data_IF_295234287706
#
_entry.id   IF_295234287706
#
_cell.length_a   1.000
_cell.length_b   1.000
_cell.length_c   1.000
_cell.angle_alpha   90.00
_cell.angle_beta   90.00
_cell.angle_gamma   90.00
#
_symmetry.space_group_name_H-M   'P 1'
#
loop_
_entity.id
_entity.type
_entity.pdbx_description
1 polymer ?
#
# COMPACT_ATOMS: atom_id res chain seq x y z
N UNK A 1 -5.61 11.60 -53.43
CA UNK A 1 -6.73 11.71 -51.65
C UNK A 1 -7.63 10.24 -51.41
N UNK A 2 -6.87 9.74 -50.41
CA UNK A 2 -7.80 8.82 -49.80
C UNK A 2 -7.52 8.45 -48.76
N UNK A 3 -8.63 8.84 -47.77
CA UNK A 3 -8.19 8.93 -45.96
C UNK A 3 -8.70 7.38 -45.70
N UNK A 4 -7.87 7.39 -44.91
CA UNK A 4 -7.77 5.67 -44.01
C UNK A 4 -8.61 6.02 -43.13
N UNK A 5 -10.04 5.92 -43.08
CA UNK A 5 -10.61 5.70 -41.43
C UNK A 5 -9.54 4.74 -40.87
N UNK A 6 -9.01 4.91 -39.79
CA UNK A 6 -8.84 3.58 -38.98
C UNK A 6 -9.91 3.06 -38.09
N UNK A 7 -10.69 2.29 -38.11
CA UNK A 7 -11.72 1.76 -37.38
C UNK A 7 -10.71 1.73 -36.04
N UNK A 8 -11.15 2.36 -34.85
CA UNK A 8 -10.64 1.79 -33.77
C UNK A 8 -11.34 0.86 -33.00
N UNK A 9 -11.23 -0.58 -33.05
CA UNK A 9 -11.69 -1.74 -32.08
C UNK A 9 -11.14 -1.61 -31.01
N UNK A 10 -11.47 -1.49 -29.94
CA UNK A 10 -11.36 -1.19 -28.78
C UNK A 10 -11.31 -3.10 -28.37
N UNK A 11 -10.37 -3.47 -28.04
CA UNK A 11 -10.95 -4.80 -27.69
C UNK A 11 -10.62 -4.46 -25.83
N UNK A 12 -12.45 -5.48 -25.32
CA UNK A 12 -12.57 -5.17 -24.42
C UNK A 12 -11.45 -5.77 -22.95
N UNK A 13 -11.07 -4.54 -22.25
CA UNK A 13 -10.20 -4.46 -21.42
C UNK A 13 -11.21 -4.92 -19.87
N UNK A 14 -10.52 -6.11 -19.61
CA UNK A 14 -11.31 -6.23 -18.44
C UNK A 14 -10.45 -5.57 -17.32
N UNK A 15 -11.25 -5.25 -16.70
CA UNK A 15 -10.24 -3.86 -15.62
C UNK A 15 -10.31 -4.84 -14.24
N UNK A 16 -8.82 -4.74 -14.03
CA UNK A 16 -8.30 -5.35 -13.06
C UNK A 16 -7.11 -4.50 -12.59
N UNK A 17 -7.42 -4.12 -11.15
CA UNK A 17 -6.54 -3.35 -10.82
C UNK A 17 -5.96 -3.46 -9.05
N UNK A 18 -5.01 -3.32 -8.99
CA UNK A 18 -4.19 -3.19 -7.51
C UNK A 18 -3.93 -2.09 -6.51
N UNK A 19 -4.75 -1.88 -5.50
CA UNK A 19 -4.62 -0.68 -4.67
C UNK A 19 -3.14 -1.52 -3.28
N UNK A 20 -2.28 -0.73 -3.12
CA UNK A 20 -1.33 -0.38 -2.48
C UNK A 20 -2.16 -0.14 -0.84
N UNK A 21 -1.83 -1.09 0.48
CA UNK A 21 -2.59 -0.35 1.56
C UNK A 21 -2.43 0.87 1.89
N UNK A 22 -3.24 1.66 1.53
CA UNK A 22 -3.11 2.81 2.43
C UNK A 22 -3.30 2.65 3.63
N UNK A 23 -2.07 3.15 4.62
CA UNK A 23 -1.83 2.68 5.95
C UNK A 23 -3.57 3.25 6.92
N UNK A 24 -3.47 2.22 7.56
CA UNK A 24 -4.60 2.48 8.92
C UNK A 24 -4.34 3.34 9.43
N UNK A 25 -4.86 4.57 8.93
CA UNK A 25 -4.57 6.49 9.04
C UNK A 25 -6.20 6.66 9.35
N UNK A 26 -7.04 5.76 8.73
CA UNK A 26 -8.62 5.82 9.10
C UNK A 26 -9.20 5.08 10.60
N UNK A 27 -8.01 4.69 11.32
CA UNK A 27 -8.46 3.70 12.83
C UNK A 27 -8.42 4.77 13.95
N UNK A 28 -8.50 6.06 13.61
CA UNK A 28 -8.89 6.98 15.01
C UNK A 28 -9.72 7.30 15.23
N UNK A 29 -11.09 6.15 15.59
CA UNK A 29 -12.35 5.95 16.45
C UNK A 29 -12.45 5.01 17.44
N UNK A 30 -11.95 4.95 18.82
CA UNK A 30 -12.09 4.39 19.65
C UNK A 30 -12.69 5.08 20.47
N UNK A 31 -13.72 4.37 21.12
CA UNK A 31 -14.99 4.98 22.00
C UNK A 31 -13.85 5.56 23.22
N UNK A 32 -13.94 7.00 23.61
CA UNK A 32 -13.28 7.00 25.23
C UNK A 32 -13.92 6.27 26.00
N UNK A 33 -12.76 5.33 26.68
CA UNK A 33 -12.25 4.10 27.78
C UNK A 33 -13.18 4.55 29.22
N UNK A 34 -13.92 4.89 29.39
CA UNK A 34 -13.76 5.42 30.89
C UNK A 34 -12.67 5.05 31.44
N UNK A 35 -12.11 5.67 32.50
CA UNK A 35 -10.78 5.23 33.31
C UNK A 35 -11.22 4.30 34.75
N UNK A 36 -11.08 2.65 34.54
CA UNK A 36 -11.14 1.88 35.03
C UNK A 36 -9.83 1.26 35.26
N UNK A 37 -9.22 0.81 36.46
CA UNK A 37 -7.46 0.67 36.50
C UNK A 37 -7.01 -1.17 36.03
N UNK A 38 -8.33 -1.83 34.82
CA UNK A 38 -8.31 -2.82 34.56
C UNK A 38 -7.08 -2.82 33.29
N UNK A 39 -6.32 -3.37 33.17
CA UNK A 39 -6.08 -3.89 31.99
C UNK A 39 -6.79 -3.79 31.07
N UNK A 40 -7.07 -3.15 29.77
CA UNK A 40 -8.59 -3.23 28.65
C UNK A 40 -8.00 -4.40 27.47
N UNK A 41 -8.87 -5.39 27.40
CA UNK A 41 -8.57 -6.47 26.62
C UNK A 41 -8.14 -6.33 25.50
N UNK A 42 -7.49 -7.33 24.94
CA UNK A 42 -6.70 -7.89 23.42
C UNK A 42 -7.90 -7.44 22.63
N UNK A 43 -7.73 -7.05 21.47
CA UNK A 43 -8.62 -7.28 20.34
C UNK A 43 -7.90 -7.81 19.62
N UNK A 44 -8.53 -8.84 18.68
CA UNK A 44 -8.56 -9.52 17.64
C UNK A 44 -9.67 -8.70 16.14
N UNK A 45 -8.67 -8.31 15.19
CA UNK A 45 -9.27 -8.20 14.10
C UNK A 45 -8.89 -8.74 12.74
N UNK A 46 -9.66 -9.00 12.01
CA UNK A 46 -9.90 -9.64 10.89
C UNK A 46 -9.98 -8.68 9.61
N UNK A 47 -9.75 -8.42 8.93
CA UNK A 47 -9.59 -7.08 8.04
C UNK A 47 -9.48 -7.85 6.61
N UNK A 48 -10.10 -8.10 5.51
CA UNK A 48 -10.37 -8.45 4.10
C UNK A 48 -10.46 -6.85 3.28
N UNK A 49 -9.23 -6.88 2.23
CA UNK A 49 -9.28 -5.83 1.41
C UNK A 49 -9.27 -6.16 -0.15
N UNK A 50 -10.17 -5.89 -0.93
CA UNK A 50 -10.18 -5.69 -2.55
C UNK A 50 -9.75 -4.34 -3.38
N UNK A 51 -7.99 -4.55 -3.88
CA UNK A 51 -7.59 -3.29 -4.38
C UNK A 51 -7.55 -3.32 -5.61
N UNK A 52 -7.54 -2.41 -6.14
CA UNK A 52 -7.33 -1.98 -7.86
C UNK A 52 -6.84 -0.64 -8.10
N UNK A 53 -5.93 -0.45 -9.43
CA UNK A 53 -4.64 0.53 -10.00
C UNK A 53 -5.15 0.00 -11.51
N UNK A 54 -4.80 1.03 -12.01
CA UNK A 54 -4.16 1.72 -13.94
C UNK A 54 -2.90 2.42 -13.49
N UNK A 55 -2.34 2.17 -14.23
CA UNK A 55 -1.07 2.30 -15.07
C UNK A 55 -0.02 2.46 -14.28
N UNK A 56 0.23 0.89 -13.81
CA UNK A 56 0.38 -0.18 -12.97
C UNK A 56 -0.64 -1.15 -12.79
N UNK A 57 -1.16 -2.02 -14.01
CA UNK A 57 -2.26 -2.59 -13.99
C UNK A 57 -2.39 -3.80 -12.75
N UNK A 58 -3.27 -3.83 -12.18
CA UNK A 58 -3.39 -4.80 -11.05
C UNK A 58 -4.55 -5.25 -10.24
N UNK A 59 -4.70 -6.07 -9.78
CA UNK A 59 -5.86 -6.64 -8.90
C UNK A 59 -5.02 -7.67 -7.65
N UNK A 60 -5.46 -7.13 -6.31
CA UNK A 60 -5.02 -7.80 -4.81
C UNK A 60 -6.00 -8.05 -4.12
N UNK A 61 -6.58 -9.49 -3.85
CA UNK A 61 -6.73 -9.61 -2.34
C UNK A 61 -6.21 -9.94 -1.14
N UNK A 62 -6.55 -9.18 -0.43
CA UNK A 62 -5.37 -9.66 0.81
C UNK A 62 -6.43 -9.44 1.97
N UNK A 63 -5.80 -10.58 2.81
CA UNK A 63 -6.58 -10.88 4.27
C UNK A 63 -5.50 -10.47 5.51
N UNK A 64 -6.08 -9.70 6.33
CA UNK A 64 -4.83 -9.73 7.47
C UNK A 64 -5.68 -9.75 8.64
N UNK A 65 -4.88 -10.76 9.55
CA UNK A 65 -5.58 -10.91 10.69
C UNK A 65 -4.25 -10.25 11.96
N UNK A 66 -4.94 -9.66 12.84
CA UNK A 66 -4.11 -9.15 13.76
C UNK A 66 -4.54 -9.21 15.55
N UNK A 67 -3.61 -9.10 16.26
CA UNK A 67 -4.23 -8.78 17.31
C UNK A 67 -3.47 -7.70 18.49
N UNK A 68 -3.97 -6.68 19.02
CA UNK A 68 -3.42 -5.61 19.44
C UNK A 68 -3.83 -5.75 21.11
N UNK A 69 -2.79 -5.29 21.82
CA UNK A 69 -2.78 -5.35 23.14
C UNK A 69 -2.82 -3.75 23.66
N UNK A 70 -3.64 -2.81 23.88
CA UNK A 70 -2.92 -1.37 24.74
C UNK A 70 -2.06 -1.69 25.63
N UNK A 71 -1.33 -0.66 25.67
CA UNK A 71 -0.38 -0.45 26.58
C UNK A 71 -0.96 0.30 27.88
N UNK A 72 -0.57 0.13 28.55
CA UNK A 72 -0.95 0.69 30.43
C UNK A 72 -1.74 1.91 30.00
N UNK A 73 -3.52 2.07 30.38
CA UNK A 73 -4.10 3.06 30.31
C UNK A 73 -3.90 4.21 30.96
N UNK A 74 -3.58 5.57 30.71
CA UNK A 74 -3.91 6.30 31.80
C UNK A 74 -2.65 7.84 31.89
N UNK A 75 -1.52 7.66 31.08
CA UNK A 75 -0.70 8.62 30.76
C UNK A 75 -0.95 9.54 29.86
N UNK A 76 -2.04 10.75 29.77
CA UNK A 76 -2.32 11.53 29.08
C UNK A 76 -2.95 11.36 27.77
N UNK A 77 -3.37 12.44 26.66
CA UNK A 77 -3.51 12.22 25.59
C UNK A 77 -2.77 11.77 24.50
N UNK A 78 -1.41 12.23 24.46
CA UNK A 78 -0.29 11.71 23.90
C UNK A 78 -0.37 10.02 23.73
N UNK A 79 -0.84 9.17 24.71
CA UNK A 79 -0.46 7.73 25.27
C UNK A 79 -1.95 7.22 25.04
N UNK A 80 -2.95 7.63 25.14
CA UNK A 80 -4.26 7.21 25.17
C UNK A 80 -4.49 5.46 24.01
N UNK A 81 -3.93 6.05 22.90
CA UNK A 81 -4.10 4.85 22.00
C UNK A 81 -2.54 3.94 21.86
N UNK A 82 -1.84 4.00 23.15
CA UNK A 82 -0.57 3.47 23.20
C UNK A 82 -1.31 1.80 23.03
N UNK A 83 0.06 1.24 22.04
CA UNK A 83 -0.60 -0.20 22.00
C UNK A 83 0.73 -1.04 21.49
N UNK A 84 0.95 -2.28 21.36
CA UNK A 84 1.54 -3.31 21.00
C UNK A 84 0.58 -4.54 19.89
N UNK A 85 0.43 -5.12 18.69
CA UNK A 85 -0.20 -5.43 18.24
C UNK A 85 0.80 -6.37 16.86
N UNK A 86 0.91 -7.26 16.85
CA UNK A 86 1.18 -8.40 15.73
C UNK A 86 0.25 -9.40 14.93
N UNK A 87 0.77 -9.42 13.47
CA UNK A 87 -0.73 -10.21 12.89
C UNK A 87 0.15 -10.55 11.35
N UNK A 88 -0.94 -11.37 10.93
CA UNK A 88 -0.68 -12.14 9.79
C UNK A 88 -1.13 -11.76 8.64
N UNK A 89 -0.62 -11.72 7.28
CA UNK A 89 -1.23 -10.86 6.20
C UNK A 89 -1.35 -12.22 5.31
N UNK A 90 -2.21 -12.57 4.28
CA UNK A 90 -2.14 -13.03 3.22
C UNK A 90 -2.47 -12.41 1.99
N UNK A 91 -2.14 -12.44 0.91
CA UNK A 91 -2.58 -11.48 -0.52
C UNK A 91 -2.30 -12.40 -1.72
N UNK A 92 -3.16 -12.73 -2.73
CA UNK A 92 -3.28 -12.97 -4.08
C UNK A 92 -3.53 -11.69 -5.03
N UNK A 93 -2.76 -12.37 -6.17
CA UNK A 93 -2.92 -11.43 -7.43
C UNK A 93 -2.90 -12.43 -8.20
N UNK A 94 -2.92 -12.32 -9.61
CA UNK A 94 -2.83 -12.45 -10.99
C UNK A 94 -1.65 -13.28 -10.78
N UNK A 95 -0.69 -12.24 -10.49
CA UNK A 95 0.74 -12.29 -10.82
C UNK A 95 1.66 -13.43 -9.39
N UNK A 96 0.88 -13.12 -7.89
CA UNK A 96 1.74 -13.91 -7.55
C UNK A 96 0.75 -13.73 -6.43
N UNK A 97 0.88 -15.00 -5.29
CA UNK A 97 0.68 -14.74 -3.39
C UNK A 97 1.39 -14.26 -3.11
N UNK A 98 1.30 -13.78 -1.87
CA UNK A 98 2.66 -13.30 -0.81
C UNK A 98 1.90 -13.75 1.09
N UNK A 99 2.50 -14.39 1.59
CA UNK A 99 2.07 -14.28 2.76
C UNK A 99 2.79 -13.40 4.08
N UNK A 100 2.44 -13.31 5.09
CA UNK A 100 3.40 -12.38 6.00
C UNK A 100 3.33 -11.82 7.08
N UNK A 101 3.79 -12.17 8.01
CA UNK A 101 4.08 -11.66 9.34
C UNK A 101 4.59 -10.45 9.67
N UNK A 102 3.96 -9.98 10.91
CA UNK A 102 4.46 -8.14 11.41
C UNK A 102 4.27 -8.23 12.90
N UNK A 103 4.98 -7.27 13.01
CA UNK A 103 5.03 -6.52 14.82
C UNK A 103 4.73 -5.21 14.57
N UNK A 104 4.17 -4.62 15.34
CA UNK A 104 3.93 -2.97 15.61
C UNK A 104 3.49 -2.76 16.82
N UNK A 105 4.11 -1.41 16.90
CA UNK A 105 4.05 -0.79 18.35
C UNK A 105 3.87 0.57 18.45
N UNK A 106 3.02 1.22 19.00
CA UNK A 106 2.40 2.49 19.29
C UNK A 106 2.62 2.76 20.45
N UNK A 107 4.13 3.35 20.37
CA UNK A 107 4.29 4.43 21.90
C UNK A 107 3.32 5.31 22.40
N UNK A 108 3.08 6.32 21.40
CA UNK A 108 2.81 7.46 21.39
C UNK A 108 1.35 7.00 20.35
N UNK A 109 -0.20 8.10 20.63
CA UNK A 109 -0.77 8.42 19.77
C UNK A 109 -0.60 8.96 18.38
N UNK A 110 0.52 9.38 18.14
CA UNK A 110 1.39 9.84 17.15
C UNK A 110 2.25 9.03 16.16
N UNK A 111 2.25 7.90 16.48
CA UNK A 111 3.71 7.82 16.54
C UNK A 111 3.62 6.15 16.16
N UNK A 112 3.66 5.45 15.45
CA UNK A 112 3.59 4.04 15.02
C UNK A 112 4.37 3.75 14.07
N UNK A 113 5.52 2.58 14.75
CA UNK A 113 6.90 1.66 13.91
C UNK A 113 6.00 0.14 13.70
N UNK A 114 6.08 -0.08 12.35
CA UNK A 114 5.49 -1.66 11.93
C UNK A 114 6.61 -2.07 11.62
N UNK A 115 7.02 -3.68 11.60
CA UNK A 115 8.44 -4.23 11.04
C UNK A 115 7.83 -5.69 10.73
N UNK A 116 8.30 -6.06 9.14
CA UNK A 116 7.57 -7.49 9.28
C UNK A 116 8.43 -7.98 7.98
N UNK A 117 7.86 -9.38 7.49
CA UNK A 117 8.51 -10.24 6.62
C UNK A 117 7.47 -10.61 5.98
N UNK A 118 7.86 -10.71 4.12
CA UNK A 118 6.53 -11.09 3.45
C UNK A 118 7.61 -11.60 2.11
N UNK A 119 7.51 -13.17 2.51
CA UNK A 119 8.34 -14.34 1.48
C UNK A 119 6.49 -14.36 -0.05
N UNK A 120 7.29 -14.06 -1.14
CA UNK A 120 6.17 -14.11 -2.13
C UNK A 120 6.55 -15.10 -3.41
N UNK A 121 5.42 -15.74 -3.88
CA UNK A 121 5.40 -16.69 -4.94
C UNK A 121 5.18 -15.80 -6.17
N UNK A 122 5.77 -15.66 -7.73
CA UNK A 122 5.69 -15.40 -8.50
C UNK A 122 5.45 -16.21 -9.82
N UNK A 123 4.09 -16.73 -10.40
CA UNK A 123 4.04 -16.97 -11.60
C UNK A 123 4.06 -16.75 -12.81
N UNK A 124 5.09 -16.08 -12.98
CA UNK A 124 5.71 -15.59 -14.54
C UNK A 124 4.32 -15.18 -14.99
N UNK A 125 3.24 -14.33 -14.92
CA UNK A 125 2.07 -13.97 -15.25
C UNK A 125 2.40 -12.68 -15.50
N UNK A 126 2.01 -11.93 -16.37
CA UNK A 126 1.23 -10.52 -16.65
C UNK A 126 3.46 -9.39 -16.61
N UNK A 127 3.87 -10.37 -17.22
CA UNK A 127 5.47 -9.85 -16.93
C UNK A 127 5.92 -9.77 -15.74
N UNK A 128 5.69 -10.29 -14.78
CA UNK A 128 5.68 -10.32 -13.36
C UNK A 128 7.31 -10.58 -13.15
N UNK A 129 8.42 -10.17 -12.12
CA UNK A 129 9.68 -11.00 -12.34
C UNK A 129 10.39 -11.51 -13.71
N UNK A 130 10.35 -10.46 -14.33
CA UNK A 130 11.15 -10.49 -15.43
C UNK A 130 12.68 -10.16 -14.75
N UNK A 131 13.94 -10.70 -15.16
CA UNK A 131 15.30 -10.51 -15.48
C UNK A 131 15.86 -9.88 -16.28
N UNK A 132 16.92 -8.47 -15.34
CA UNK A 132 17.65 -7.71 -16.29
C UNK A 132 18.63 -7.60 -16.04
N UNK A 133 19.75 -7.06 -16.63
CA UNK A 133 21.20 -7.32 -16.94
C UNK A 133 21.68 -6.16 -16.13
N UNK A 134 20.50 -4.28 -16.47
CA UNK A 134 21.34 -3.18 -16.68
C UNK A 134 20.09 -2.49 -15.75
N UNK A 135 20.30 -1.80 -15.25
CA UNK A 135 19.71 -0.74 -14.26
C UNK A 135 19.24 0.26 -14.95
N UNK A 136 19.86 0.38 -16.45
CA UNK A 136 19.79 1.93 -17.29
C UNK A 136 18.53 1.01 -18.42
N UNK A 137 18.43 -0.20 -18.29
CA UNK A 137 17.64 -0.75 -19.52
C UNK A 137 16.01 -0.23 -18.59
N UNK A 138 15.32 0.21 -19.67
CA UNK A 138 13.65 0.15 -19.50
C UNK A 138 13.00 -0.98 -19.83
N UNK A 139 11.93 -0.54 -18.40
CA UNK A 139 10.96 -1.82 -18.12
C UNK A 139 9.81 -0.94 -18.25
N UNK A 140 9.36 -0.36 -18.93
CA UNK A 140 7.54 0.11 -19.36
C UNK A 140 7.01 -1.52 -19.74
N UNK A 141 6.00 -1.26 -19.50
CA UNK A 141 5.15 -1.87 -20.18
C UNK A 141 5.36 -2.89 -21.50
N UNK A 142 5.37 -2.25 -22.60
CA UNK A 142 5.70 -2.37 -24.26
C UNK A 142 6.90 -2.90 -24.61
N UNK A 143 8.57 -2.68 -23.28
CA UNK A 143 9.15 -3.22 -23.60
C UNK A 143 9.73 -4.87 -22.55
N UNK A 144 8.46 -4.44 -21.81
CA UNK A 144 8.79 -5.87 -20.79
C UNK A 144 7.53 -6.97 -21.77
N UNK A 145 6.28 -6.65 -22.50
CA UNK A 145 5.48 -7.72 -23.41
C UNK A 145 6.94 -7.86 -24.56
N UNK A 146 7.28 -6.81 -25.36
CA UNK A 146 8.46 -7.07 -26.17
C UNK A 146 9.64 -8.27 -26.10
N UNK A 147 10.06 -7.85 -24.69
CA UNK A 147 11.31 -9.17 -24.37
C UNK A 147 11.09 -10.21 -23.86
N UNK A 148 9.58 -10.65 -23.67
CA UNK A 148 9.15 -12.17 -23.27
C UNK A 148 10.28 -12.63 -22.27
N UNK A 149 10.03 -13.44 -20.97
CA UNK A 149 10.77 -13.92 -20.13
C UNK A 149 10.12 -13.48 -18.36
N UNK A 150 9.04 -13.68 -18.59
CA UNK A 150 8.39 -13.54 -17.54
C UNK A 150 8.95 -14.83 -16.77
N UNK A 151 9.32 -14.84 -15.45
CA UNK A 151 10.04 -15.83 -14.82
C UNK A 151 8.97 -16.49 -13.38
N UNK A 152 8.83 -17.52 -12.72
CA UNK A 152 8.34 -18.05 -11.41
C UNK A 152 9.90 -17.86 -10.73
N UNK A 153 9.29 -17.50 -9.75
CA UNK A 153 10.16 -17.75 -8.34
C UNK A 153 9.37 -16.90 -7.33
N UNK A 154 10.74 -16.81 -6.08
CA UNK A 154 10.25 -16.39 -4.70
C UNK A 154 11.08 -15.10 -4.67
N UNK A 155 10.19 -14.36 -3.88
CA UNK A 155 11.01 -12.70 -3.56
C UNK A 155 10.52 -12.28 -2.21
N UNK A 156 11.95 -12.16 -1.12
CA UNK A 156 11.26 -11.77 -0.12
C UNK A 156 11.57 -10.28 0.19
N UNK A 157 10.83 -10.28 0.68
CA UNK A 157 10.68 -8.25 1.59
C UNK A 157 10.68 -8.43 3.05
N UNK A 158 11.77 -7.74 3.44
CA UNK A 158 11.70 -7.54 4.82
C UNK A 158 11.40 -5.54 4.90
N UNK A 159 10.48 -5.40 5.47
CA UNK A 159 10.34 -3.66 6.17
C UNK A 159 10.52 -3.43 7.45
N UNK A 160 10.54 -1.77 7.70
CA UNK A 160 10.05 -1.47 8.71
C UNK A 160 9.52 0.01 8.68
N UNK A 161 8.26 0.31 9.09
CA UNK A 161 7.45 0.95 8.44
C UNK A 161 7.41 2.52 9.63
N UNK A 162 8.01 3.38 9.85
CA UNK A 162 7.90 4.45 11.01
C UNK A 162 6.58 5.01 10.42
N UNK A 163 5.59 5.59 10.86
CA UNK A 163 4.62 6.60 10.82
C UNK A 163 4.25 7.55 11.33
N UNK A 164 4.22 8.49 11.04
CA UNK A 164 3.63 9.42 12.10
C UNK A 164 2.28 10.18 11.99
N UNK A 165 1.37 10.56 12.24
CA UNK A 165 0.10 11.03 12.65
C UNK A 165 -0.29 12.05 13.53
N UNK A 166 -1.01 12.85 12.94
CA UNK A 166 -1.99 14.13 13.76
C UNK A 166 -3.05 14.85 13.24
N UNK A 167 -3.83 15.35 14.21
CA UNK A 167 -5.18 15.83 13.96
C UNK A 167 -5.47 17.31 14.61
N UNK A 168 -5.79 17.90 13.88
CA UNK A 168 -6.12 19.29 13.90
C UNK A 168 -7.33 19.70 13.58
N UNK A 169 -8.37 20.03 14.34
CA UNK A 169 -9.72 19.83 14.48
C UNK A 169 -9.84 18.73 13.08
N UNK A 170 -11.03 18.68 11.77
CA UNK A 170 -11.26 17.92 10.68
C UNK A 170 -9.99 17.88 9.90
N UNK A 171 -8.73 18.78 10.11
CA UNK A 171 -7.63 18.24 9.07
C UNK A 171 -6.86 17.26 9.96
N UNK A 172 -6.69 16.47 9.27
CA UNK A 172 -5.46 14.40 9.64
C UNK A 172 -4.41 14.69 8.73
N UNK A 173 -3.37 14.58 9.27
CA UNK A 173 -2.21 14.42 8.15
C UNK A 173 -1.06 12.94 8.87
N UNK A 174 -0.87 12.22 8.36
CA UNK A 174 0.09 10.86 8.18
C UNK A 174 1.15 11.54 7.10
N UNK A 175 2.64 11.15 7.79
CA UNK A 175 3.90 10.81 7.15
C UNK A 175 4.10 9.18 7.72
N UNK A 176 4.23 8.70 6.52
CA UNK A 176 4.62 7.19 6.14
C UNK A 176 6.28 7.46 5.92
N UNK A 177 6.76 6.54 6.20
CA UNK A 177 8.46 5.65 5.25
C UNK A 177 8.71 4.52 5.33
N UNK A 178 8.48 3.73 4.12
CA UNK A 178 8.77 2.40 4.19
C UNK A 178 10.54 2.44 4.07
N UNK A 179 11.24 1.68 5.12
CA UNK A 179 12.49 1.20 4.40
C UNK A 179 11.79 -0.48 3.84
N UNK A 180 12.57 -0.76 2.68
CA UNK A 180 12.99 -2.07 2.74
C UNK A 180 13.79 -2.59 2.20
N UNK A 181 13.74 -4.00 2.44
CA UNK A 181 14.76 -4.85 1.76
C UNK A 181 14.25 -6.21 1.22
N UNK A 182 14.67 -5.58 -0.45
CA UNK A 182 14.25 -6.91 -1.14
C UNK A 182 15.38 -7.83 -1.91
N UNK A 183 14.75 -9.03 -1.97
CA UNK A 183 15.87 -10.35 -2.46
C UNK A 183 14.47 -10.92 -3.70
N UNK A 184 15.71 -11.94 -4.56
CA UNK A 184 14.70 -12.88 -5.37
C UNK A 184 15.25 -13.92 -5.85
N UNK A 185 15.16 -15.13 -5.88
CA UNK A 185 15.49 -16.25 -6.81
C UNK A 185 14.84 -16.60 -8.23
N UNK A 186 15.40 -15.50 -8.71
CA UNK A 186 15.54 -15.78 -10.42
C UNK A 186 17.12 -15.86 -10.59
N UNK A 187 16.82 -16.07 -12.32
CA UNK A 187 18.58 -15.83 -13.07
C UNK A 187 18.82 -14.08 -13.57
N UNK A 188 20.14 -13.47 -12.94
CA UNK A 188 20.37 -12.15 -13.31
C UNK A 188 20.51 -11.66 -12.56
N UNK A 189 21.06 -10.24 -12.67
CA UNK A 189 21.27 -9.51 -11.38
C UNK A 189 20.66 -8.43 -10.84
N UNK A 190 18.85 -8.47 -11.66
CA UNK A 190 18.23 -7.55 -11.50
C UNK A 190 17.08 -8.15 -11.32
N UNK A 191 15.97 -7.62 -10.97
CA UNK A 191 14.16 -7.79 -11.30
C UNK A 191 13.65 -7.08 -11.02
N UNK A 192 12.13 -7.47 -12.09
CA UNK A 192 11.41 -6.30 -12.14
C UNK A 192 10.34 -6.74 -10.73
N UNK A 193 10.07 -5.79 -10.04
CA UNK A 193 9.17 -6.07 -8.76
C UNK A 193 7.86 -5.03 -9.17
N UNK A 194 6.64 -5.77 -9.54
CA UNK A 194 5.59 -5.37 -9.98
C UNK A 194 4.77 -4.44 -9.32
N UNK A 195 5.30 -4.25 -7.90
CA UNK A 195 4.27 -4.00 -6.72
C UNK A 195 4.76 -2.79 -6.59
N UNK A 196 6.28 -2.24 -6.48
CA UNK A 196 6.93 -1.36 -6.69
C UNK A 196 7.36 -0.29 -7.61
N UNK A 197 6.64 -1.30 -8.68
CA UNK A 197 7.15 -0.71 -10.12
C UNK A 197 8.45 -0.47 -10.30
N UNK A 198 9.45 -0.97 -10.23
CA UNK A 198 10.98 -0.56 -10.16
C UNK A 198 12.04 -1.53 -10.42
N UNK A 199 12.70 -1.75 -11.04
CA UNK A 199 14.28 -2.79 -10.92
C UNK A 199 14.78 -2.83 -9.51
N UNK A 200 15.19 -4.05 -8.84
CA UNK A 200 15.48 -4.64 -7.47
C UNK A 200 16.85 -5.28 -7.58
N UNK A 201 17.74 -5.29 -7.03
CA UNK A 201 18.98 -6.56 -7.20
C UNK A 201 18.56 -7.72 -6.72
N UNK A 202 18.79 -8.64 -7.30
CA UNK A 202 18.15 -10.10 -7.02
C UNK A 202 19.15 -10.31 -5.47
N UNK A 203 20.25 -9.70 -5.40
CA UNK A 203 21.14 -10.59 -4.21
C UNK A 203 20.65 -9.52 -2.91
N UNK A 204 19.93 -8.62 -2.72
CA UNK A 204 19.48 -7.80 -2.20
C UNK A 204 19.52 -6.23 -2.22
N UNK A 205 18.62 -5.67 -2.48
CA UNK A 205 18.64 -4.39 -2.49
C UNK A 205 17.51 -3.60 -1.78
N UNK A 206 17.90 -2.21 -0.94
CA UNK A 206 17.15 -1.77 -0.32
C UNK A 206 16.40 -0.27 -0.91
N UNK A 207 15.17 -0.02 -0.59
CA UNK A 207 14.24 1.01 -1.14
C UNK A 207 13.87 1.91 0.19
N UNK A 208 13.62 2.39 -0.42
CA UNK A 208 12.65 3.78 0.93
C UNK A 208 11.34 4.28 0.07
N UNK A 209 10.68 4.13 0.48
CA UNK A 209 8.81 4.98 0.09
C UNK A 209 8.50 5.53 1.35
N UNK A 210 8.27 7.07 0.60
CA UNK A 210 7.77 8.32 1.39
C UNK A 210 6.82 8.22 1.17
N UNK A 211 5.74 8.52 1.63
CA UNK A 211 4.24 9.08 1.69
C UNK A 211 3.85 10.30 2.97
N UNK A 212 3.04 10.95 2.16
CA UNK A 212 2.49 12.42 2.67
C UNK A 212 1.06 12.14 2.59
N UNK A 213 0.25 12.30 3.88
CA UNK A 213 -1.25 12.62 2.96
C UNK A 213 -1.50 13.79 4.13
N UNK A 214 -2.53 14.85 3.22
CA UNK A 214 -3.10 15.80 4.07
C UNK A 214 -4.47 15.79 4.08
N UNK A 215 -5.62 15.68 4.57
CA UNK A 215 -7.13 15.11 4.73
C UNK A 215 -7.92 15.83 5.04
N UNK A 216 -9.11 16.55 4.78
CA UNK A 216 -9.56 17.13 5.56
C UNK A 216 -11.15 15.80 5.46
N UNK A 217 -11.24 15.72 6.96
CA UNK A 217 -12.42 14.86 7.94
C UNK A 217 -13.84 15.14 7.85
N UNK A 218 -14.52 15.08 7.16
CA UNK A 218 -16.11 15.31 7.63
C UNK A 218 -17.00 14.07 8.43
N UNK A 219 -16.94 14.23 9.63
CA UNK A 219 -17.51 13.02 10.09
C UNK A 219 -19.16 13.45 10.29
N UNK A 220 -20.14 12.38 9.48
CA UNK A 220 -21.64 12.48 9.81
C UNK A 220 -22.45 12.11 10.52
N UNK A 221 -23.68 12.92 11.24
CA UNK A 221 -23.91 12.19 12.32
C UNK A 221 -24.25 11.04 12.77
N UNK A 222 -24.32 10.19 11.40
CA UNK A 222 -24.58 8.35 11.50
C UNK A 222 -23.04 7.75 12.00
N UNK A 223 -22.03 8.93 12.25
CA UNK A 223 -20.86 8.03 12.39
C UNK A 223 -19.45 7.88 11.31
N UNK A 224 -20.46 8.25 10.03
CA UNK A 224 -19.46 7.92 9.02
C UNK A 224 -18.42 8.62 8.63
N UNK A 225 -17.11 8.29 8.00
CA UNK A 225 -16.16 9.73 7.61
C UNK A 225 -16.12 9.69 6.36
N UNK A 226 -16.38 10.79 5.61
CA UNK A 226 -15.24 10.76 4.29
C UNK A 226 -14.76 11.74 4.55
N UNK A 227 -13.33 11.64 4.14
CA UNK A 227 -12.28 12.32 3.84
C UNK A 227 -11.70 12.67 1.88
N UNK A 228 -11.70 13.81 2.35
CA UNK A 228 -11.00 14.34 0.67
C UNK A 228 -9.26 15.14 1.18
N UNK A 229 -8.73 15.11 0.84
CA UNK A 229 -7.23 15.83 -0.12
C UNK A 229 -5.87 15.63 -0.59
N UNK A 230 -5.07 15.96 -0.08
CA UNK A 230 -3.60 15.35 -1.12
C UNK A 230 -2.86 14.39 -0.72
N UNK A 231 -2.52 13.96 -1.48
CA UNK A 231 -1.02 12.64 -1.38
C UNK A 231 0.41 12.75 -2.27
N UNK A 232 1.15 12.99 -1.69
CA UNK A 232 2.75 12.70 -2.21
C UNK A 232 3.06 11.97 -1.75
N UNK A 233 3.81 11.10 -2.97
CA UNK A 233 4.47 9.44 -2.59
C UNK A 233 5.85 10.17 -3.09
N UNK A 234 6.80 9.52 -2.82
CA UNK A 234 8.48 9.30 -3.13
C UNK A 234 8.97 8.00 -2.97
N UNK A 235 9.61 7.60 -3.96
CA UNK A 235 10.04 5.87 -4.06
C UNK A 235 11.40 6.43 -4.63
N UNK A 236 12.65 5.74 -3.96
CA UNK A 236 13.90 5.59 -3.80
C UNK A 236 14.33 4.07 -3.82
N UNK A 237 15.48 4.08 -4.92
CA UNK A 237 16.21 2.73 -5.04
C UNK A 237 17.41 2.87 -4.29
N UNK A 238 18.08 2.20 -3.29
CA UNK A 238 19.69 2.92 -2.94
C UNK A 238 20.77 2.08 -3.69
N UNK A 239 20.48 1.14 -4.51
CA UNK A 239 21.61 0.67 -5.52
C UNK A 239 22.16 1.21 -6.74
N UNK A 240 21.27 2.27 -6.87
CA UNK A 240 21.23 3.01 -8.14
C UNK A 240 22.96 4.08 -7.84
N UNK A 241 23.59 4.58 -8.40
CA UNK A 241 25.18 5.20 -8.50
C UNK A 241 24.75 6.54 -9.42
N UNK A 242 25.37 7.37 -9.45
CA UNK A 242 25.18 8.68 -10.26
C UNK A 242 23.79 9.21 -10.25
N UNK A 243 23.64 9.82 -11.41
CA UNK A 243 22.25 10.89 -11.78
C UNK A 243 21.07 10.28 -12.37
N UNK A 244 21.18 8.77 -12.36
CA UNK A 244 20.50 7.95 -12.94
C UNK A 244 18.87 7.88 -11.82
N UNK A 245 18.14 7.94 -12.79
CA UNK A 245 16.14 8.62 -12.21
C UNK A 245 16.14 6.84 -11.84
N UNK A 246 16.45 6.28 -10.25
CA UNK A 246 15.84 5.51 -9.81
C UNK A 246 14.24 5.93 -8.93
N UNK A 247 14.41 7.19 -8.61
CA UNK A 247 13.20 8.23 -8.30
C UNK A 247 11.55 7.84 -8.89
N UNK A 248 11.00 7.36 -8.47
CA UNK A 248 9.37 7.72 -8.51
C UNK A 248 8.50 8.48 -7.75
N UNK A 249 7.86 9.65 -8.07
CA UNK A 249 7.47 10.81 -7.01
C UNK A 249 6.20 11.29 -7.85
N UNK A 250 5.11 11.06 -7.12
CA UNK A 250 3.77 11.00 -7.40
C UNK A 250 2.99 12.07 -6.80
N UNK A 251 2.05 13.18 -7.18
CA UNK A 251 1.07 13.73 -6.69
C UNK A 251 -0.11 14.01 -6.74
N UNK A 252 -0.95 13.76 -6.32
CA UNK A 252 -2.72 13.22 -6.26
C UNK A 252 -3.51 13.50 -5.06
N UNK A 253 -4.30 13.66 -5.57
CA UNK A 253 -5.83 13.71 -4.84
C UNK A 253 -6.21 11.85 -4.19
N UNK A 254 -6.60 11.95 -2.86
CA UNK A 254 -7.19 10.90 -2.12
C UNK A 254 -8.25 11.06 -1.29
N UNK A 255 -9.25 10.43 -1.78
CA UNK A 255 -10.73 10.29 -1.38
C UNK A 255 -10.87 8.93 -0.87
N UNK A 256 -11.23 9.10 0.88
CA UNK A 256 -11.66 8.46 1.77
C UNK A 256 -13.37 7.98 1.92
N UNK A 257 -13.98 7.28 2.48
CA UNK A 257 -15.35 6.83 3.21
C UNK A 257 -14.96 5.62 3.94
N UNK A 258 -15.69 5.97 5.15
CA UNK A 258 -15.82 4.81 6.05
C UNK A 258 -17.03 4.73 6.74
N UNK A 259 -17.55 3.75 6.63
CA UNK A 259 -18.74 3.36 7.59
C UNK A 259 -18.51 3.04 8.87
N UNK A 260 -19.28 3.80 9.58
CA UNK A 260 -19.13 3.23 11.58
C UNK A 260 -20.20 2.03 11.44
N UNK A 261 -21.40 1.98 10.98
CA UNK A 261 -21.81 0.94 10.97
C UNK A 261 -21.74 -0.62 10.21
N UNK A 262 -22.01 -1.41 9.97
CA UNK A 262 -22.84 -2.61 9.18
C UNK A 262 -23.41 -2.06 7.72
N UNK A 263 -23.06 -2.36 6.74
CA UNK A 263 -23.33 -2.09 5.12
C UNK A 263 -23.98 -3.41 4.39
N UNK A 264 -24.70 -3.77 3.98
CA UNK A 264 -24.82 -4.71 3.07
C UNK A 264 -24.58 -6.46 4.04
N UNK A 265 -24.21 -6.24 5.39
CA UNK A 265 -23.92 -7.52 6.05
C UNK A 265 -22.79 -7.38 6.07
N UNK A 266 -21.82 -6.26 5.71
CA UNK A 266 -20.68 -6.13 5.82
C UNK A 266 -20.15 -5.30 7.06
N UNK A 267 -18.99 -5.62 7.89
CA UNK A 267 -18.97 -4.63 9.43
C UNK A 267 -17.70 -3.64 8.75
N UNK A 268 -18.14 -2.34 9.16
CA UNK A 268 -16.81 -1.29 8.92
C UNK A 268 -16.93 -1.04 7.35
N UNK A 269 -17.23 -1.02 6.34
CA UNK A 269 -16.81 -0.65 5.15
C UNK A 269 -16.02 0.17 4.69
N UNK A 270 -15.29 0.10 4.36
CA UNK A 270 -13.99 1.26 3.72
C UNK A 270 -14.08 1.65 2.41
N UNK A 271 -14.19 2.81 1.76
CA UNK A 271 -13.66 2.92 0.56
C UNK A 271 -12.67 3.71 0.10
N UNK A 272 -11.58 3.74 -0.35
CA UNK A 272 -10.45 4.45 -0.83
C UNK A 272 -10.09 4.48 -2.35
N UNK A 273 -9.65 5.59 -2.90
CA UNK A 273 -9.85 6.39 -4.43
C UNK A 273 -8.48 7.09 -3.91
N UNK A 274 -7.63 6.88 -5.09
CA UNK A 274 -6.86 7.53 -5.15
C UNK A 274 -6.35 8.44 -6.89
N UNK A 275 -6.38 9.67 -7.40
CA UNK A 275 -5.83 9.81 -8.43
C UNK A 275 -4.51 10.46 -8.59
N UNK A 276 -3.35 10.36 -9.13
CA UNK A 276 -2.02 10.63 -8.92
C UNK A 276 -1.83 11.32 -10.05
N UNK A 277 -1.07 11.99 -10.21
CA UNK A 277 0.29 12.05 -11.84
C UNK A 277 1.69 11.98 -11.27
N UNK A 278 2.69 11.49 -12.37
CA UNK A 278 3.59 10.96 -12.27
C UNK A 278 4.21 12.35 -12.43
N UNK A 279 5.25 13.15 -11.63
CA UNK A 279 6.59 14.05 -11.03
C UNK A 279 7.65 13.61 -11.72
N UNK A 280 8.03 12.76 -11.42
CA UNK A 280 9.69 11.77 -11.94
C UNK A 280 8.95 10.39 -12.18
N UNK A 281 9.45 9.96 -13.27
CA UNK A 281 8.94 8.44 -13.22
C UNK A 281 10.35 7.87 -14.36
N UNK A 282 11.43 6.95 -14.70
CA UNK A 282 12.07 6.67 -15.30
C UNK A 282 10.76 6.34 -16.66
N UNK A 283 9.61 6.10 -16.86
CA UNK A 283 8.73 5.82 -18.05
C UNK A 283 7.59 6.45 -18.13
N UNK A 284 7.15 6.86 -17.16
CA UNK A 284 5.72 7.39 -16.97
C UNK A 284 5.64 8.42 -16.58
N UNK A 285 6.23 9.58 -16.48
CA UNK A 285 6.94 11.06 -16.49
C UNK A 285 6.16 11.68 -16.95
N UNK A 286 4.93 12.63 -16.00
CA UNK A 286 3.19 13.37 -16.61
C UNK A 286 2.26 12.55 -17.23
N UNK A 287 2.45 10.89 -17.00
CA UNK A 287 1.51 10.05 -16.90
C UNK A 287 0.50 10.18 -16.02
N UNK A 288 -0.61 9.50 -15.72
CA UNK A 288 -1.38 9.57 -14.86
C UNK A 288 -1.51 8.11 -14.20
N UNK A 289 -1.94 8.14 -13.15
CA UNK A 289 -2.71 6.40 -12.18
C UNK A 289 -3.66 6.69 -11.24
N UNK A 290 -4.54 5.77 -11.09
CA UNK A 290 -5.84 6.23 -10.66
C UNK A 290 -5.75 4.57 -9.90
N UNK A 291 -6.51 4.39 -8.50
CA UNK A 291 -6.56 3.53 -8.04
C UNK A 291 -8.01 3.28 -6.43
N UNK A 292 -8.24 2.32 -6.76
CA UNK A 292 -9.35 2.58 -5.69
C UNK A 292 -9.05 1.15 -5.02
N UNK A 293 -9.46 0.70 -3.35
CA UNK A 293 -9.89 -0.21 -2.56
C UNK A 293 -10.85 -0.17 -1.70
N UNK A 294 -11.76 -0.98 -1.76
CA UNK A 294 -12.81 -1.17 -1.11
C UNK A 294 -12.14 -2.42 0.41
N UNK A 295 -12.42 -2.12 1.44
CA UNK A 295 -11.87 -2.76 2.68
C UNK A 295 -13.03 -3.01 3.74
N UNK A 296 -12.61 -4.75 4.69
CA UNK A 296 -13.87 -4.68 5.52
C UNK A 296 -13.67 -5.14 6.90
N UNK A 297 -14.01 -4.90 8.11
CA UNK A 297 -13.34 -5.24 9.09
C UNK A 297 -14.15 -6.14 10.11
N UNK A 298 -13.96 -6.66 10.30
CA UNK A 298 -14.28 -7.83 11.79
C UNK A 298 -13.68 -7.30 12.49
N UNK A 299 -14.03 -6.97 14.51
CA UNK A 299 -13.36 -6.93 15.28
C UNK A 299 -14.21 -8.08 16.53
N UNK A 300 -13.20 -8.61 16.80
CA UNK A 300 -13.56 -9.54 18.38
C UNK A 300 -13.19 -9.58 19.82
N UNK A 301 -13.65 -8.51 20.23
CA UNK A 301 -13.32 -8.84 21.74
C UNK A 301 -12.87 -9.65 22.88
#
# INVERSE_FOLDING_TARGET
MQEHARRLTMPGAILVAVLWAAPAAAQSGSPAIAAGSSAAPAVTELRTQLGASINNLGVQQSLEWSRRKPLAPGAGPMRSEAHVQVGATASVSPSYWRIGVWGQVAPLSILVVRAGVEPAYYFGTFDSLMSFDRRDTPFDTDTRKARAGATTGTVWRWYVTPSLRARLGPMVTAATADWERWSASVTGPLFYEPTRDTLLDTNGDSLIALRHVVLYEHVRASGARVSLGGIHTLQRVSGFKGDQLNQVRKLGVLFMTQSDGRFAGLARPSLTVMVAQYLDDPSKEGGWTAAAALSVSLRRR
#
